data_IF_840873075915
#
_entry.id   IF_840873075915
#
_cell.length_a   1.000
_cell.length_b   1.000
_cell.length_c   1.000
_cell.angle_alpha   90.00
_cell.angle_beta   90.00
_cell.angle_gamma   90.00
#
_symmetry.space_group_name_H-M   'P 1'
#
loop_
_entity.id
_entity.type
_entity.pdbx_description
1 polymer ?
#
# COMPACT_ATOMS: atom_id res chain seq x y z
N UNK A 1 -13.38 -15.23 18.67
CA UNK A 1 -12.95 -16.64 18.50
C UNK A 1 -12.94 -17.39 19.73
N UNK A 2 -14.00 -18.58 19.74
CA UNK A 2 -14.25 -19.53 20.53
C UNK A 2 -13.38 -20.57 20.00
N UNK A 3 -12.16 -20.78 19.20
CA UNK A 3 -11.32 -21.72 18.83
C UNK A 3 -12.07 -23.36 18.14
N UNK A 4 -13.33 -22.84 17.84
CA UNK A 4 -14.06 -23.95 17.29
C UNK A 4 -15.04 -23.95 16.07
N UNK A 5 -15.06 -22.52 15.42
CA UNK A 5 -15.84 -22.05 15.04
C UNK A 5 -15.50 -20.86 14.50
N UNK A 6 -15.26 -20.33 13.79
CA UNK A 6 -14.86 -19.32 12.19
C UNK A 6 -16.34 -18.73 12.23
N UNK A 7 -16.76 -17.68 12.71
CA UNK A 7 -18.00 -17.24 12.21
C UNK A 7 -17.64 -15.77 11.41
N UNK A 8 -17.60 -15.79 10.08
CA UNK A 8 -17.73 -14.72 9.03
C UNK A 8 -18.71 -13.69 9.30
N UNK A 9 -18.37 -12.91 9.93
CA UNK A 9 -19.33 -11.38 10.10
C UNK A 9 -19.13 -10.48 8.88
N UNK A 10 -19.92 -9.48 8.23
CA UNK A 10 -19.53 -8.68 6.98
C UNK A 10 -18.96 -7.84 8.20
N UNK A 11 -18.24 -7.36 7.35
CA UNK A 11 -17.56 -5.90 7.60
C UNK A 11 -18.51 -4.56 7.68
N UNK A 12 -19.39 -4.76 7.17
CA UNK A 12 -20.52 -3.75 7.03
C UNK A 12 -21.30 -3.52 8.24
N UNK A 13 -20.95 -5.10 9.77
CA UNK A 13 -22.26 -4.49 11.00
C UNK A 13 -20.59 -4.36 11.74
N UNK A 14 -19.71 -3.98 11.70
CA UNK A 14 -18.75 -3.84 12.56
C UNK A 14 -18.22 -2.08 13.19
N UNK A 15 -19.52 -0.97 12.48
CA UNK A 15 -19.24 -0.19 12.58
C UNK A 15 -19.10 0.08 13.85
N UNK A 16 -18.69 0.68 14.95
CA UNK A 16 -18.90 0.94 16.31
C UNK A 16 -18.35 -0.03 17.60
N UNK A 17 -17.67 -1.21 16.98
CA UNK A 17 -16.65 -1.61 18.02
C UNK A 17 -15.87 -0.57 18.51
N UNK A 18 -15.54 -0.27 19.41
CA UNK A 18 -14.31 0.51 20.16
C UNK A 18 -14.18 -0.17 20.67
N UNK A 19 -12.48 -1.69 20.33
CA UNK A 19 -11.79 -2.30 21.10
C UNK A 19 -10.88 -2.04 21.70
N UNK A 20 -10.88 -2.09 23.24
CA UNK A 20 -9.16 -2.36 23.76
C UNK A 20 -8.40 -3.31 23.38
N UNK A 21 -7.28 -2.36 22.71
CA UNK A 21 -6.11 -3.23 22.61
C UNK A 21 -5.95 -4.19 22.31
N UNK A 22 -6.58 -5.10 21.07
CA UNK A 22 -6.21 -5.76 20.00
C UNK A 22 -5.49 -4.78 18.88
N UNK A 23 -4.25 -5.30 18.54
CA UNK A 23 -3.12 -4.89 17.92
C UNK A 23 -4.34 -4.58 16.49
N UNK A 24 -4.60 -3.58 16.04
CA UNK A 24 -5.00 -3.62 14.90
C UNK A 24 -4.33 -4.27 13.93
N UNK A 25 -4.96 -5.14 13.26
CA UNK A 25 -4.66 -6.02 12.16
C UNK A 25 -3.80 -4.98 11.03
N UNK A 26 -2.50 -5.28 10.98
CA UNK A 26 -1.83 -4.25 9.92
C UNK A 26 -2.95 -4.51 8.58
N UNK A 27 -3.20 -3.32 7.69
CA UNK A 27 -3.84 -3.26 6.58
C UNK A 27 -3.02 -4.42 5.10
N UNK A 28 -3.68 -5.12 4.92
CA UNK A 28 -2.56 -5.79 3.43
C UNK A 28 -3.99 -5.35 2.05
N UNK A 29 -3.27 -4.73 1.30
CA UNK A 29 -3.84 -4.90 -0.28
C UNK A 29 -3.27 -5.79 -0.89
N UNK A 30 -3.71 -6.53 -1.28
CA UNK A 30 -3.64 -7.49 -2.61
C UNK A 30 -3.43 -6.92 -3.98
N UNK A 31 -2.59 -7.00 -4.48
CA UNK A 31 -2.85 -6.37 -6.25
C UNK A 31 -2.56 -7.88 -6.99
N UNK A 32 -3.45 -8.20 -7.44
CA UNK A 32 -3.18 -9.33 -8.96
C UNK A 32 -2.30 -8.43 -10.24
N UNK A 33 -1.22 -9.89 -9.86
CA UNK A 33 0.20 -9.77 -11.03
C UNK A 33 0.19 -11.21 -11.22
N UNK A 34 0.65 -11.35 -12.43
CA UNK A 34 0.83 -12.86 -12.73
C UNK A 34 2.37 -13.18 -12.74
N UNK A 35 2.38 -13.47 -11.39
CA UNK A 35 3.74 -13.98 -11.13
C UNK A 35 4.12 -15.35 -11.55
N UNK A 36 5.03 -16.16 -12.12
CA UNK A 36 5.71 -17.45 -12.36
C UNK A 36 5.71 -18.40 -11.37
N UNK A 37 5.38 -19.25 -10.91
CA UNK A 37 5.04 -19.77 -10.49
C UNK A 37 6.00 -21.45 -10.44
N UNK A 38 7.08 -21.21 -11.30
CA UNK A 38 8.23 -22.27 -11.43
C UNK A 38 9.22 -20.80 -12.16
N UNK A 39 10.56 -21.14 -11.93
CA UNK A 39 12.03 -20.37 -12.86
C UNK A 39 12.62 -20.00 -11.98
N UNK A 40 13.87 -19.66 -12.84
CA UNK A 40 15.11 -19.30 -12.36
C UNK A 40 15.33 -17.96 -11.34
N UNK A 41 15.24 -18.20 -9.98
CA UNK A 41 15.38 -17.65 -8.79
C UNK A 41 16.74 -16.50 -9.10
N UNK A 42 16.57 -15.33 -8.98
CA UNK A 42 17.88 -14.30 -8.63
C UNK A 42 18.14 -14.27 -7.17
N UNK A 43 18.44 -15.09 -6.66
CA UNK A 43 19.44 -14.83 -5.63
C UNK A 43 20.57 -13.68 -5.09
N UNK A 44 21.09 -12.51 -6.26
CA UNK A 44 21.20 -11.52 -5.83
C UNK A 44 21.09 -11.07 -7.10
N UNK A 45 20.76 -9.41 -6.96
CA UNK A 45 20.61 -9.10 -7.58
C UNK A 45 21.84 -7.85 -8.05
N UNK A 46 22.52 -7.40 -9.41
CA UNK A 46 23.53 -7.10 -9.79
C UNK A 46 23.81 -5.43 -9.33
N UNK A 47 24.40 -4.67 -10.24
CA UNK A 47 23.78 -3.15 -9.92
C UNK A 47 23.09 -3.00 -11.34
N UNK A 48 21.91 -2.42 -10.35
CA UNK A 48 20.82 -2.11 -11.09
C UNK A 48 20.86 -0.42 -11.91
N UNK A 49 20.47 -1.16 -13.37
CA UNK A 49 21.52 0.39 -14.28
C UNK A 49 20.55 1.42 -14.27
N UNK A 50 19.21 1.12 -14.41
CA UNK A 50 17.98 2.03 -14.45
C UNK A 50 16.68 1.34 -13.64
N UNK A 51 16.03 2.02 -13.63
CA UNK A 51 14.47 1.54 -13.37
C UNK A 51 13.46 2.72 -13.74
N UNK A 52 12.42 2.25 -14.49
CA UNK A 52 11.35 3.07 -14.84
C UNK A 52 10.27 3.27 -14.03
N UNK A 53 9.81 4.18 -13.76
CA UNK A 53 8.33 4.44 -12.82
C UNK A 53 7.71 3.47 -12.99
N UNK A 54 6.68 3.03 -11.44
CA UNK A 54 5.57 2.43 -11.54
C UNK A 54 4.52 2.60 -12.82
N UNK A 55 3.60 2.32 -13.61
CA UNK A 55 2.73 2.24 -14.25
C UNK A 55 1.31 2.55 -13.19
N UNK A 56 0.44 2.49 -14.26
CA UNK A 56 -0.94 2.53 -13.52
C UNK A 56 -1.14 0.92 -12.84
N UNK A 57 -1.01 0.08 -13.47
CA UNK A 57 -1.22 -1.31 -13.09
C UNK A 57 0.04 -1.81 -12.15
N UNK A 58 0.49 -0.67 -11.04
CA UNK A 58 1.65 -1.42 -10.93
C UNK A 58 3.25 -2.02 -11.10
N UNK A 59 2.94 -1.92 -12.50
CA UNK A 59 4.47 -2.76 -13.31
C UNK A 59 5.59 -1.93 -13.30
N UNK A 60 6.45 -1.88 -13.76
CA UNK A 60 8.38 -1.05 -13.68
C UNK A 60 9.03 -2.17 -14.74
N UNK A 61 9.48 -1.65 -15.00
CA UNK A 61 11.13 -2.44 -15.96
C UNK A 61 12.18 -1.66 -15.06
N UNK A 62 12.97 -2.99 -14.57
CA UNK A 62 14.87 -2.46 -14.10
C UNK A 62 15.01 -3.40 -15.19
N UNK A 63 16.60 -2.26 -15.18
CA UNK A 63 17.67 -3.03 -16.22
C UNK A 63 18.87 -3.61 -14.86
N UNK A 64 18.84 -4.92 -15.09
CA UNK A 64 20.07 -5.45 -14.18
C UNK A 64 21.54 -5.76 -15.00
N UNK A 65 22.79 -5.32 -14.40
CA UNK A 65 24.10 -6.00 -15.30
C UNK A 65 24.43 -7.39 -15.12
N UNK A 66 24.38 -8.06 -15.52
CA UNK A 66 25.01 -9.49 -15.66
C UNK A 66 26.05 -10.07 -16.13
N UNK A 67 26.67 -10.91 -15.58
CA UNK A 67 27.87 -11.41 -16.63
C UNK A 67 27.80 -11.64 -18.27
N UNK A 68 26.23 -11.77 -18.42
CA UNK A 68 25.90 -12.20 -19.77
C UNK A 68 25.48 -10.91 -20.77
N UNK A 69 25.70 -10.01 -20.07
CA UNK A 69 25.08 -8.16 -20.31
C UNK A 69 23.82 -8.03 -19.54
N UNK A 70 23.27 -7.09 -20.15
CA UNK A 70 21.67 -6.22 -19.85
C UNK A 70 21.01 -7.11 -19.66
N UNK A 71 20.21 -7.09 -18.54
CA UNK A 71 18.87 -8.02 -18.39
C UNK A 71 17.83 -6.91 -17.94
N UNK A 72 16.65 -7.23 -18.83
CA UNK A 72 15.50 -6.50 -18.22
C UNK A 72 14.62 -7.52 -17.74
N UNK A 73 14.06 -7.02 -16.66
CA UNK A 73 13.15 -7.50 -15.70
C UNK A 73 11.63 -6.64 -15.51
N UNK A 74 10.73 -7.26 -16.09
CA UNK A 74 9.66 -6.66 -15.70
C UNK A 74 9.22 -7.40 -14.00
N UNK A 75 8.43 -5.93 -13.08
CA UNK A 75 8.57 -6.24 -12.01
C UNK A 75 6.97 -5.64 -11.81
N UNK A 76 6.12 -6.06 -11.03
CA UNK A 76 4.84 -5.79 -9.98
C UNK A 76 4.85 -5.57 -8.74
N UNK A 77 4.12 -5.01 -8.54
CA UNK A 77 3.63 -4.97 -7.14
C UNK A 77 2.60 -5.50 -7.04
N UNK A 78 2.55 -6.63 -5.98
CA UNK A 78 1.82 -8.04 -5.07
C UNK A 78 1.31 -7.67 -4.22
N UNK A 79 1.99 -7.16 -3.41
CA UNK A 79 1.25 -6.67 -1.98
C UNK A 79 1.30 -5.36 -1.31
N UNK A 80 0.62 -4.36 -0.45
CA UNK A 80 1.25 -3.22 -0.40
C UNK A 80 0.29 -3.37 1.34
N UNK A 81 1.35 -3.20 1.68
CA UNK A 81 1.02 -2.75 3.25
C UNK A 81 1.86 -1.72 3.87
N UNK A 82 1.45 -1.09 4.96
CA UNK A 82 1.95 0.53 5.66
C UNK A 82 3.19 0.39 5.47
N UNK A 83 3.93 -0.56 5.92
CA UNK A 83 5.80 -0.41 5.99
C UNK A 83 6.24 -0.72 4.64
N UNK A 84 5.68 -1.78 4.11
CA UNK A 84 6.33 -2.50 3.43
C UNK A 84 5.45 -2.61 1.77
N UNK A 85 5.94 -2.66 0.89
CA UNK A 85 5.47 -3.11 -0.68
C UNK A 85 6.34 -4.10 -1.27
N UNK A 86 5.39 -5.30 -1.66
CA UNK A 86 6.49 -6.56 -2.36
C UNK A 86 6.09 -6.19 -3.84
N UNK A 87 7.32 -6.43 -4.08
CA UNK A 87 7.51 -6.26 -5.89
C UNK A 87 8.07 -7.78 -6.34
N UNK A 88 7.72 -7.97 -6.84
CA UNK A 88 8.00 -9.80 -7.74
C UNK A 88 8.35 -9.41 -9.18
N UNK A 89 9.09 -10.52 -9.95
CA UNK A 89 9.39 -10.63 -11.34
C UNK A 89 7.95 -11.20 -11.65
N UNK A 90 7.81 -10.60 -13.19
CA UNK A 90 6.09 -10.65 -13.86
C UNK A 90 7.03 -12.13 -14.62
N UNK A 91 5.65 -12.40 -15.39
CA UNK A 91 6.06 -14.17 -16.74
C UNK A 91 6.11 -12.76 -17.41
N UNK A 92 7.58 -13.23 -18.06
CA UNK A 92 7.93 -12.80 -19.58
C UNK A 92 8.00 -13.97 -20.31
N UNK A 93 8.76 -13.98 -21.19
CA UNK A 93 9.01 -15.13 -22.37
C UNK A 93 10.37 -15.84 -21.15
N UNK A 94 10.91 -15.09 -20.48
CA UNK A 94 11.98 -15.46 -20.10
C UNK A 94 11.68 -15.56 -18.03
N UNK A 95 11.37 -16.13 -17.86
CA UNK A 95 10.55 -16.30 -16.34
C UNK A 95 11.77 -16.42 -15.40
N UNK A 96 11.60 -15.18 -14.23
CA UNK A 96 12.78 -15.03 -13.54
C UNK A 96 12.40 -14.53 -12.61
N UNK A 97 12.42 -15.23 -11.15
CA UNK A 97 11.94 -15.21 -9.50
C UNK A 97 12.75 -14.24 -9.35
N UNK A 98 12.22 -13.28 -9.06
CA UNK A 98 12.95 -11.92 -8.44
C UNK A 98 11.68 -11.45 -7.30
N UNK A 99 12.39 -11.27 -6.09
CA UNK A 99 11.21 -10.86 -4.98
C UNK A 99 11.56 -10.07 -4.10
N UNK A 100 11.18 -8.64 -4.42
CA UNK A 100 11.98 -7.52 -3.39
C UNK A 100 10.88 -7.28 -2.67
N UNK A 101 11.21 -6.55 -1.54
CA UNK A 101 10.52 -5.14 -0.65
C UNK A 101 10.74 -3.81 -0.74
N UNK A 102 9.78 -2.77 -0.82
CA UNK A 102 10.44 -1.64 -1.07
C UNK A 102 9.39 -1.03 0.29
N UNK A 103 10.10 0.14 1.01
CA UNK A 103 9.35 0.54 2.16
C UNK A 103 8.42 1.39 1.24
N UNK A 104 7.12 1.08 1.25
CA UNK A 104 5.83 1.96 0.79
C UNK A 104 5.54 3.62 1.07
N UNK A 105 6.50 3.93 2.14
CA UNK A 105 6.64 5.38 2.28
C UNK A 105 7.65 5.99 0.91
N UNK A 106 8.41 5.30 0.00
CA UNK A 106 8.93 5.41 -1.18
C UNK A 106 8.11 5.17 -2.34
N UNK A 107 7.19 4.94 -2.05
CA UNK A 107 5.89 5.28 -3.40
C UNK A 107 5.19 6.19 -3.23
N UNK A 108 4.95 6.80 -4.13
CA UNK A 108 4.19 8.22 -4.61
C UNK A 108 2.80 7.78 -3.89
N UNK A 109 2.07 8.65 -3.01
CA UNK A 109 0.65 8.34 -2.97
C UNK A 109 -0.36 8.18 -4.35
N UNK A 110 -0.03 8.98 -5.12
CA UNK A 110 -0.46 9.06 -6.36
C UNK A 110 -0.29 7.95 -7.23
N UNK A 111 0.72 7.20 -6.99
CA UNK A 111 1.03 6.08 -7.73
C UNK A 111 0.08 4.60 -7.03
N UNK A 112 0.44 4.77 -5.44
CA UNK A 112 -0.68 3.54 -4.68
C UNK A 112 -2.20 4.33 -4.93
N UNK A 113 -2.41 4.83 -5.00
CA UNK A 113 -3.84 5.22 -5.45
C UNK A 113 -4.26 4.79 -6.68
N UNK A 114 -3.74 4.86 -7.76
CA UNK A 114 -3.75 4.66 -9.46
C UNK A 114 -3.42 3.20 -9.39
N UNK A 115 -2.58 2.50 -8.50
CA UNK A 115 -2.81 0.85 -8.62
C UNK A 115 -4.34 0.55 -7.87
N UNK A 116 -4.42 0.86 -6.54
CA UNK A 116 -5.30 0.47 -5.85
C UNK A 116 -6.87 0.73 -6.32
N UNK A 117 -7.24 1.74 -7.28
CA UNK A 117 -8.23 2.13 -8.01
C UNK A 117 -8.51 0.89 -9.29
N UNK A 118 -7.73 0.89 -9.91
CA UNK A 118 -7.77 -0.50 -10.81
C UNK A 118 -7.94 -1.79 -10.25
N UNK A 119 -7.61 -2.35 -9.01
CA UNK A 119 -8.20 -3.55 -8.46
C UNK A 119 -9.08 -3.50 -7.72
N UNK A 120 -9.31 -2.25 -7.07
CA UNK A 120 -10.38 -2.39 -5.88
C UNK A 120 -11.75 -1.36 -6.76
N UNK A 121 -12.93 -1.99 -6.28
CA UNK A 121 -14.06 -1.15 -6.69
C UNK A 121 -14.15 -0.12 -6.44
N UNK A 122 -13.93 1.19 -7.02
CA UNK A 122 -13.79 2.13 -6.52
C UNK A 122 -15.38 3.35 -5.86
N UNK A 123 -16.16 2.29 -5.79
CA UNK A 123 -17.87 2.91 -5.83
C UNK A 123 -17.69 2.16 -4.51
N UNK A 124 -16.99 1.30 -3.70
CA UNK A 124 -17.09 0.41 -2.72
C UNK A 124 -16.20 1.44 -1.43
N UNK A 125 -17.06 1.90 -0.59
CA UNK A 125 -16.81 2.63 0.48
C UNK A 125 -15.74 1.85 1.06
N UNK A 126 -15.98 0.26 1.48
CA UNK A 126 -15.02 -0.15 2.40
C UNK A 126 -13.77 -0.34 1.96
N UNK A 127 -13.77 -0.49 0.79
CA UNK A 127 -12.08 -0.49 0.09
C UNK A 127 -11.60 0.57 0.15
N UNK A 128 -12.32 1.88 0.04
CA UNK A 128 -11.67 2.94 0.13
C UNK A 128 -10.89 3.74 1.10
N UNK A 129 -11.88 3.48 2.14
CA UNK A 129 -11.58 3.31 4.07
C UNK A 129 -9.83 2.63 4.30
N UNK A 130 -10.26 1.50 3.38
CA UNK A 130 -8.97 0.11 3.37
C UNK A 130 -8.06 1.25 2.79
N UNK A 131 -7.41 2.05 1.81
CA UNK A 131 -6.43 2.76 1.74
C UNK A 131 -6.42 3.94 2.60
N UNK A 132 -7.23 4.55 3.17
CA UNK A 132 -6.99 5.86 3.88
C UNK A 132 -6.15 5.16 5.54
N UNK A 133 -6.92 3.69 6.23
CA UNK A 133 -6.74 3.15 7.07
C UNK A 133 -4.90 2.79 6.51
N UNK A 134 -4.72 1.93 5.52
CA UNK A 134 -3.40 1.85 5.11
C UNK A 134 -2.17 3.31 5.43
N UNK A 135 -2.84 4.26 4.66
CA UNK A 135 -2.25 5.58 5.07
C UNK A 135 -2.00 5.96 6.78
N UNK A 136 -3.04 6.09 7.14
CA UNK A 136 -2.91 6.04 8.93
C UNK A 136 -1.85 5.14 9.58
N UNK A 137 -1.85 3.97 9.56
CA UNK A 137 -0.78 2.92 10.12
C UNK A 137 0.38 3.28 9.69
N UNK A 138 0.71 3.73 8.68
CA UNK A 138 2.05 3.90 7.37
C UNK A 138 2.65 5.05 7.99
N UNK A 139 1.64 6.13 8.93
CA UNK A 139 1.99 7.38 9.60
C UNK A 139 1.81 8.46 8.10
N UNK A 140 1.47 8.10 7.00
CA UNK A 140 0.80 9.32 5.87
C UNK A 140 0.25 9.91 6.22
N UNK A 141 -0.09 10.61 7.43
CA UNK A 141 -1.37 11.40 8.17
C UNK A 141 -1.77 12.65 7.09
N UNK A 142 -0.58 13.26 6.25
CA UNK A 142 -1.22 14.33 5.41
C UNK A 142 -2.08 13.34 4.09
N UNK A 143 -1.47 12.71 3.56
CA UNK A 143 -1.87 11.78 1.92
C UNK A 143 -3.68 10.91 2.95
N UNK A 144 -3.36 10.46 3.74
CA UNK A 144 -4.88 9.88 4.76
C UNK A 144 -5.48 11.07 4.88
N UNK A 145 -5.49 12.21 5.41
CA UNK A 145 -6.25 13.48 5.16
C UNK A 145 -6.83 13.71 3.17
N UNK A 146 -6.29 13.94 2.22
CA UNK A 146 -6.43 14.21 1.10
C UNK A 146 -7.12 12.81 0.93
N UNK A 147 -7.20 11.80 1.06
CA UNK A 147 -7.73 10.86 0.57
C UNK A 147 -9.50 10.74 0.76
N UNK A 148 -9.14 10.76 2.31
CA UNK A 148 -10.56 10.84 2.92
C UNK A 148 -11.26 11.87 2.97
N UNK A 149 -10.58 13.02 2.31
CA UNK A 149 -11.24 14.21 1.56
C UNK A 149 -12.24 14.04 0.22
N UNK A 150 -11.33 13.27 -0.35
CA UNK A 150 -11.99 13.13 -1.77
C UNK A 150 -13.42 11.64 -1.14
N UNK A 151 -13.15 10.74 -0.27
CA UNK A 151 -13.81 10.06 0.56
C UNK A 151 -15.22 10.58 0.89
N UNK A 152 -15.10 11.66 1.60
CA UNK A 152 -16.53 12.34 2.18
C UNK A 152 -17.44 13.12 1.22
N UNK A 153 -16.02 13.78 -0.15
CA UNK A 153 -16.94 14.29 -1.07
C UNK A 153 -17.59 13.71 -2.04
N UNK A 154 -17.45 12.13 -1.78
CA UNK A 154 -18.53 11.29 -2.75
C UNK A 154 -19.14 10.30 -2.04
N UNK A 155 -19.18 10.64 -0.52
CA UNK A 155 -19.90 10.05 0.41
C UNK A 155 -21.04 11.07 1.22
N UNK A 156 -21.05 12.18 1.15
CA UNK A 156 -21.71 13.22 1.73
C UNK A 156 -22.37 13.12 2.89
N UNK A 157 -23.31 11.74 2.63
CA UNK A 157 -24.06 11.36 3.79
C UNK A 157 -23.57 10.82 4.71
N UNK A 158 -22.53 10.48 4.77
CA UNK A 158 -21.71 9.91 6.09
C UNK A 158 -21.29 10.51 7.15
N UNK A 159 -21.71 11.38 7.97
CA UNK A 159 -21.07 12.58 9.08
C UNK A 159 -20.14 12.11 9.75
N UNK A 160 -20.24 10.62 10.32
CA UNK A 160 -19.06 10.20 11.00
C UNK A 160 -17.71 10.20 10.12
N UNK A 161 -17.59 10.24 9.01
CA UNK A 161 -16.06 10.40 8.06
C UNK A 161 -15.80 11.95 8.16
N UNK A 162 -17.08 13.08 8.82
CA UNK A 162 -16.15 14.18 8.98
C UNK A 162 -15.77 14.21 10.39
N UNK A 163 -15.97 13.80 11.09
CA UNK A 163 -15.36 13.56 12.62
C UNK A 163 -13.88 12.83 12.46
N UNK A 164 -14.14 11.91 11.66
CA UNK A 164 -12.45 11.24 11.69
C UNK A 164 -11.67 12.22 10.32
N UNK A 165 -12.20 12.56 9.80
CA UNK A 165 -11.20 13.59 9.34
C UNK A 165 -10.52 14.48 9.84
N UNK A 166 -11.33 15.41 11.04
CA UNK A 166 -10.86 15.84 12.27
C UNK A 166 -9.63 15.95 13.06
N UNK A 167 -9.98 14.21 13.27
CA UNK A 167 -8.79 13.45 14.02
C UNK A 167 -7.65 13.37 13.31
N UNK A 168 -8.05 12.38 12.20
CA UNK A 168 -6.81 12.53 11.22
C UNK A 168 -5.79 13.67 10.93
N UNK A 169 -6.71 15.14 10.28
CA UNK A 169 -6.03 16.24 10.73
C UNK A 169 -4.99 16.73 11.88
N UNK A 170 -5.88 16.23 12.81
CA UNK A 170 -4.96 16.57 14.18
C UNK A 170 -3.52 15.61 14.15
N UNK A 171 -3.73 14.52 13.43
CA UNK A 171 -2.70 13.39 13.90
C UNK A 171 -1.48 14.10 13.09
N UNK A 172 -1.96 14.40 12.15
CA UNK A 172 -0.82 15.04 10.35
C UNK A 172 -0.23 16.30 11.35
N UNK A 173 -1.20 17.29 11.72
CA UNK A 173 -0.69 18.71 12.49
C UNK A 173 0.60 17.98 13.65
N UNK A 174 0.43 17.02 14.72
CA UNK A 174 1.34 16.79 15.61
C UNK A 174 2.46 16.17 15.07
N UNK A 175 2.15 15.07 14.36
CA UNK A 175 3.32 14.89 13.31
C UNK A 175 4.26 15.65 12.53
N UNK A 176 4.17 16.92 12.38
CA UNK A 176 4.37 18.16 11.53
C UNK A 176 5.39 18.63 12.48
N UNK A 177 4.88 18.93 14.10
CA UNK A 177 5.02 19.62 15.13
C UNK A 177 6.27 18.57 15.68
N UNK A 178 6.12 17.72 15.81
CA UNK A 178 6.83 16.48 16.17
C UNK A 178 8.93 16.99 15.39
N UNK A 179 8.05 16.85 13.87
CA UNK A 179 9.85 16.64 13.17
C UNK A 179 10.03 18.01 13.17
N UNK A 180 9.67 19.16 13.23
CA UNK A 180 10.39 20.61 13.66
C UNK A 180 10.66 20.56 14.75
N UNK A 181 10.52 19.83 15.89
CA UNK A 181 10.87 19.91 17.06
C UNK A 181 12.43 19.37 17.34
N UNK A 182 12.21 18.11 16.14
CA UNK A 182 13.58 16.99 16.45
C UNK A 182 14.87 17.43 15.83
N UNK A 183 14.33 18.58 13.97
CA UNK A 183 14.98 19.46 13.15
C UNK A 183 15.78 20.58 13.99
N UNK A 184 15.03 21.13 15.56
CA UNK A 184 15.77 22.32 16.16
C UNK A 184 16.61 21.77 17.44
N UNK A 185 16.65 20.47 17.88
CA UNK A 185 17.33 19.66 18.07
C UNK A 185 18.85 19.24 18.11
N UNK A 186 18.80 19.16 16.28
CA UNK A 186 19.54 18.89 16.22
C UNK A 186 21.03 20.37 15.67
#
# INVERSE_FOLDING_TARGET
DNGLTRTFISKKRVIGAAEEDSGQAMEEIKIFQRVPDSGRRLSSVGNILSTTPFDEFGRRVITLSTPGGRLNLVQGITTITPEWTAVEGLVTEHPLRLDMRLATSSVPRETLRRIIERQLDGDDLDERLQFVRLLIQGARYKEATLELQSVVKDFPSLKSLQEQQKNIANLAANQLLKEILLRQKS
#
